data_IF_639352005880
#
_entry.id   IF_639352005880
#
_cell.length_a   1.000
_cell.length_b   1.000
_cell.length_c   1.000
_cell.angle_alpha   90.00
_cell.angle_beta   90.00
_cell.angle_gamma   90.00
#
_symmetry.space_group_name_H-M   'P 1'
#
loop_
_entity.id
_entity.type
_entity.pdbx_description
1 polymer ?
#
# COMPACT_ATOMS: atom_id res chain seq x y z
N UNK A 1 46.05 -31.83 -9.53
CA UNK A 1 46.31 -30.66 -10.31
C UNK A 1 44.56 -29.90 -10.55
N UNK A 2 43.62 -31.07 -10.58
CA UNK A 2 42.50 -30.84 -11.44
C UNK A 2 41.58 -30.42 -10.07
N UNK A 3 41.89 -30.82 -8.93
CA UNK A 3 40.81 -30.78 -7.93
C UNK A 3 41.49 -29.49 -7.21
N UNK A 4 42.35 -28.71 -7.26
CA UNK A 4 42.74 -27.21 -6.77
C UNK A 4 41.56 -26.19 -7.90
N UNK A 5 41.95 -26.63 -9.25
CA UNK A 5 41.15 -25.76 -9.80
C UNK A 5 39.47 -25.71 -9.93
N UNK A 6 38.84 -26.76 -9.21
CA UNK A 6 37.43 -27.11 -8.96
C UNK A 6 36.82 -26.51 -8.18
N UNK A 7 37.81 -26.66 -6.92
CA UNK A 7 37.59 -25.62 -5.87
C UNK A 7 37.59 -24.49 -5.98
N UNK A 8 38.49 -23.74 -6.58
CA UNK A 8 38.57 -22.34 -6.91
C UNK A 8 37.27 -22.12 -7.94
N UNK A 9 36.62 -23.08 -9.09
CA UNK A 9 35.67 -22.69 -9.51
C UNK A 9 34.17 -22.65 -8.68
N UNK A 10 34.41 -23.56 -7.42
CA UNK A 10 33.57 -23.38 -6.99
C UNK A 10 32.95 -22.30 -5.70
N UNK A 11 34.33 -21.71 -5.07
CA UNK A 11 34.15 -20.93 -4.50
C UNK A 11 33.84 -19.60 -4.90
N UNK A 12 34.27 -19.12 -6.36
CA UNK A 12 33.79 -18.26 -7.57
C UNK A 12 31.73 -18.35 -7.45
N UNK A 13 31.72 -19.36 -7.29
CA UNK A 13 30.06 -19.46 -8.03
C UNK A 13 29.43 -19.03 -6.79
N UNK A 14 30.05 -19.59 -5.62
CA UNK A 14 29.38 -19.43 -4.79
C UNK A 14 29.52 -17.78 -4.03
N UNK A 15 30.75 -17.06 -4.57
CA UNK A 15 30.92 -15.74 -4.25
C UNK A 15 29.67 -14.69 -5.02
N UNK A 16 29.65 -15.79 -6.12
CA UNK A 16 28.75 -14.91 -7.20
C UNK A 16 26.84 -15.10 -6.49
N UNK A 17 26.79 -15.65 -6.01
CA UNK A 17 25.06 -15.90 -5.14
C UNK A 17 24.77 -15.40 -4.04
N UNK A 18 26.39 -14.85 -3.00
CA UNK A 18 25.73 -13.65 -2.14
C UNK A 18 25.75 -12.56 -2.44
N UNK A 19 25.62 -11.59 -3.60
CA UNK A 19 25.70 -10.48 -3.92
C UNK A 19 24.36 -9.86 -4.57
N UNK A 20 23.57 -10.90 -5.01
CA UNK A 20 22.34 -10.67 -5.19
C UNK A 20 21.00 -11.20 -3.73
N UNK A 21 21.87 -10.70 -2.76
CA UNK A 21 20.58 -9.82 -1.63
C UNK A 21 19.73 -8.25 -2.09
N UNK A 22 19.62 -8.26 -3.01
CA UNK A 22 18.34 -7.16 -3.18
C UNK A 22 18.09 -6.96 -1.43
N UNK A 23 18.12 -6.16 -0.94
CA UNK A 23 17.97 -5.78 0.39
C UNK A 23 16.67 -4.56 -0.47
N UNK A 24 15.43 -5.50 -0.65
CA UNK A 24 14.13 -5.37 -0.41
C UNK A 24 13.84 -4.04 1.05
N UNK A 25 14.20 -3.16 1.03
CA UNK A 25 13.96 -2.29 2.22
C UNK A 25 12.97 -3.13 3.51
N UNK A 26 13.36 -3.61 4.16
CA UNK A 26 12.12 -4.03 5.27
C UNK A 26 11.16 -2.61 5.77
N UNK A 27 10.25 -2.64 4.99
CA UNK A 27 9.60 -2.21 6.07
C UNK A 27 9.33 -3.08 7.00
N UNK A 28 8.53 -2.04 7.97
CA UNK A 28 9.06 -3.02 9.35
C UNK A 28 6.99 -2.91 9.33
N UNK A 29 7.10 -4.52 8.74
CA UNK A 29 5.63 -5.05 9.36
C UNK A 29 5.43 -5.14 11.08
N UNK A 30 4.89 -3.85 11.42
CA UNK A 30 3.66 -3.94 12.62
C UNK A 30 2.87 -4.99 12.24
N UNK A 31 3.23 -6.21 13.47
CA UNK A 31 1.96 -7.01 13.66
C UNK A 31 0.60 -6.54 13.04
N UNK A 32 0.10 -6.59 11.86
CA UNK A 32 -1.68 -6.20 11.71
C UNK A 32 -1.64 -5.32 10.39
N UNK A 33 -0.55 -3.95 9.88
CA UNK A 33 -0.44 -3.36 8.94
C UNK A 33 0.47 -3.75 7.91
N UNK A 34 0.39 -3.23 6.63
CA UNK A 34 0.57 -3.00 5.40
C UNK A 34 0.69 -1.53 5.01
N UNK A 35 2.08 -1.11 5.13
CA UNK A 35 2.24 0.36 4.39
C UNK A 35 2.84 0.49 3.15
N UNK A 36 2.20 1.07 2.26
CA UNK A 36 2.78 1.23 1.34
C UNK A 36 3.09 3.08 0.34
N UNK A 37 4.18 3.44 0.08
CA UNK A 37 4.66 4.82 0.07
C UNK A 37 4.87 4.91 -1.21
N UNK A 38 3.86 6.05 -1.56
CA UNK A 38 4.19 6.77 -2.57
C UNK A 38 4.50 7.83 -3.15
N UNK A 39 4.98 8.41 -3.84
CA UNK A 39 5.85 10.44 -3.70
C UNK A 39 6.24 10.29 -2.33
N UNK A 40 5.56 11.35 -1.77
CA UNK A 40 5.63 11.79 -0.01
C UNK A 40 4.48 11.56 0.59
N UNK A 41 3.53 10.41 -0.12
CA UNK A 41 2.35 9.75 0.85
C UNK A 41 3.01 8.47 1.53
N UNK A 42 2.28 8.30 2.34
CA UNK A 42 2.33 7.15 3.06
C UNK A 42 1.41 6.60 3.53
N UNK A 43 0.52 5.19 3.27
CA UNK A 43 -0.22 4.79 3.07
C UNK A 43 -0.19 3.64 4.31
N UNK A 44 -1.37 3.51 4.95
CA UNK A 44 -1.08 2.24 6.21
C UNK A 44 -2.53 1.38 5.84
N UNK A 45 -2.40 0.28 5.64
CA UNK A 45 -3.53 -0.27 5.14
C UNK A 45 -3.52 -1.36 6.72
N UNK A 46 -4.59 -2.17 6.59
CA UNK A 46 -4.69 -3.39 7.51
C UNK A 46 -4.46 -4.77 6.79
N UNK A 47 -3.59 -5.77 7.63
CA UNK A 47 -2.87 -6.00 6.82
C UNK A 47 -3.50 -7.18 5.54
N UNK A 48 -5.14 -7.47 6.15
CA UNK A 48 -5.79 -8.28 5.68
C UNK A 48 -6.14 -7.92 3.98
N UNK A 49 -6.05 -6.43 3.81
CA UNK A 49 -6.17 -6.20 3.08
C UNK A 49 -5.26 -6.68 1.59
N UNK A 50 -6.76 -6.68 0.15
CA UNK A 50 -5.93 -7.44 -0.85
C UNK A 50 -4.72 -6.24 -1.53
N UNK A 51 -3.99 -6.45 -2.45
CA UNK A 51 -3.06 -5.86 -3.28
C UNK A 51 -3.80 -4.68 -4.02
N UNK A 52 -5.30 -5.65 -4.94
CA UNK A 52 -6.13 -4.85 -6.01
C UNK A 52 -6.68 -3.48 -5.14
N UNK A 53 -7.06 -4.21 -3.84
CA UNK A 53 -7.67 -2.76 -3.51
C UNK A 53 -6.96 -1.62 -2.43
N UNK A 54 -5.64 -1.92 -2.35
CA UNK A 54 -4.72 -0.71 -1.97
C UNK A 54 -4.12 -0.03 -3.37
N UNK A 55 -4.49 -0.82 -4.79
CA UNK A 55 -4.22 0.00 -5.86
C UNK A 55 -5.19 0.74 -6.05
N UNK A 56 -6.55 0.92 -5.87
CA UNK A 56 -7.03 1.45 -6.38
C UNK A 56 -7.42 2.50 -5.47
N UNK A 57 -7.30 2.22 -4.17
CA UNK A 57 -7.43 3.07 -3.25
C UNK A 57 -6.34 4.42 -3.47
N UNK A 58 -5.17 3.93 -3.50
CA UNK A 58 -4.26 5.15 -3.61
C UNK A 58 -4.63 5.63 -5.08
N UNK A 59 -4.60 5.10 -6.28
CA UNK A 59 -4.93 5.55 -7.51
C UNK A 59 -6.24 6.57 -7.34
N UNK A 60 -7.45 6.23 -6.88
CA UNK A 60 -8.52 7.33 -6.52
C UNK A 60 -7.90 8.52 -5.76
N UNK A 61 -6.81 8.01 -4.51
CA UNK A 61 -6.62 9.43 -3.97
C UNK A 61 -5.59 9.93 -4.66
N UNK A 62 -5.13 9.98 -5.53
CA UNK A 62 -4.17 10.81 -6.29
C UNK A 62 -5.00 11.11 -7.43
N UNK A 63 -5.96 10.87 -8.00
CA UNK A 63 -6.83 11.27 -9.18
C UNK A 63 -8.40 12.07 -8.69
N UNK A 64 -8.65 12.04 -7.27
CA UNK A 64 -9.49 12.85 -7.02
C UNK A 64 -11.02 12.55 -7.43
N UNK A 65 -11.09 10.87 -7.94
CA UNK A 65 -12.22 10.33 -8.21
C UNK A 65 -13.03 9.41 -7.27
N UNK A 66 -13.42 10.44 -6.16
CA UNK A 66 -14.12 9.70 -5.12
C UNK A 66 -15.52 9.19 -5.97
N UNK A 67 -15.38 8.82 -7.20
CA UNK A 67 -16.59 7.96 -8.16
C UNK A 67 -17.01 6.41 -7.87
N UNK A 68 -18.20 6.75 -7.42
CA UNK A 68 -19.08 5.79 -7.53
C UNK A 68 -19.39 4.98 -9.46
N UNK A 69 -18.72 5.13 -9.66
CA UNK A 69 -18.53 4.20 -10.80
C UNK A 69 -17.95 2.94 -11.01
N UNK A 70 -18.75 2.39 -10.44
CA UNK A 70 -18.22 1.25 -10.03
C UNK A 70 -18.90 0.42 -11.58
N UNK A 71 -18.71 -0.44 -12.21
CA UNK A 71 -19.05 -1.51 -13.05
C UNK A 71 -20.22 -2.70 -11.98
N UNK A 72 -21.12 -2.06 -12.23
CA UNK A 72 -22.63 -2.85 -11.22
C UNK A 72 -22.62 -4.35 -11.59
N UNK A 73 -21.94 -5.49 -11.27
CA UNK A 73 -22.26 -6.66 -11.13
C UNK A 73 -23.84 -7.06 -11.48
N UNK A 74 -24.14 -7.79 -11.70
CA UNK A 74 -25.62 -8.59 -11.96
C UNK A 74 -26.25 -8.98 -11.09
N UNK A 75 -25.28 -9.13 -9.95
CA UNK A 75 -26.11 -9.88 -8.18
C UNK A 75 -25.98 -8.31 -7.18
N UNK A 76 -24.91 -7.24 -7.57
CA UNK A 76 -25.08 -6.15 -7.13
C UNK A 76 -26.76 -5.39 -7.49
N UNK A 77 -26.67 -5.50 -8.63
CA UNK A 77 -28.06 -4.78 -9.25
C UNK A 77 -29.00 -5.27 -8.62
N UNK A 78 -29.34 -6.29 -8.81
CA UNK A 78 -30.33 -7.41 -8.22
C UNK A 78 -30.70 -7.02 -6.39
N UNK A 79 -29.39 -7.47 -5.56
CA UNK A 79 -29.50 -7.71 -3.99
C UNK A 79 -28.71 -6.83 -3.44
N UNK A 80 -28.53 -5.57 -4.39
CA UNK A 80 -27.58 -4.52 -3.30
C UNK A 80 -26.25 -4.69 -3.18
N UNK A 81 -25.33 -3.96 -2.53
CA UNK A 81 -23.97 -4.04 -2.02
C UNK A 81 -23.91 -5.02 -1.46
N UNK A 82 -22.78 -5.84 -1.10
CA UNK A 82 -22.43 -6.27 0.30
C UNK A 82 -21.12 -5.86 0.75
N UNK A 83 -21.41 -4.33 1.38
CA UNK A 83 -20.41 -3.33 1.76
C UNK A 83 -19.50 -4.18 3.55
N UNK A 84 -18.17 -4.18 2.94
CA UNK A 84 -17.12 -3.79 4.02
C UNK A 84 -16.61 -2.75 3.92
N UNK A 85 -16.28 -2.44 5.22
CA UNK A 85 -15.53 -0.85 5.62
C UNK A 85 -14.41 -0.92 5.92
N UNK A 86 -12.86 -0.94 5.72
CA UNK A 86 -11.44 -0.60 6.09
C UNK A 86 -11.69 1.02 6.23
N UNK A 87 -10.64 0.93 7.38
CA UNK A 87 -10.07 2.25 7.65
C UNK A 87 -8.36 2.10 6.89
N UNK A 88 -8.29 3.63 6.27
CA UNK A 88 -7.02 3.52 6.10
C UNK A 88 -6.37 5.11 5.99
N UNK A 89 -5.09 5.33 7.12
CA UNK A 89 -4.34 6.43 7.36
C UNK A 89 -3.32 6.38 5.79
N UNK A 90 -3.52 7.63 5.25
CA UNK A 90 -2.44 8.68 4.55
C UNK A 90 -1.98 9.69 5.14
N UNK A 91 -0.31 9.24 5.73
CA UNK A 91 0.58 10.53 5.83
C UNK A 91 1.25 11.53 5.27
N UNK A 92 1.12 12.68 4.23
CA UNK A 92 2.10 12.81 3.27
C UNK A 92 2.53 13.95 4.13
N UNK A 93 3.74 13.73 3.70
CA UNK A 93 5.28 14.44 4.22
C UNK A 93 5.02 15.79 3.39
N UNK A 94 6.02 16.86 4.35
CA UNK A 94 6.16 18.45 3.59
C UNK A 94 4.90 18.99 3.08
N UNK A 95 3.94 18.27 3.48
CA UNK A 95 2.08 18.46 2.86
C UNK A 95 2.01 20.51 3.32
N UNK A 96 3.02 20.83 4.18
CA UNK A 96 3.04 22.39 4.72
C UNK A 96 4.25 23.08 4.74
N UNK A 97 4.62 24.05 4.48
CA UNK A 97 6.01 24.85 4.30
C UNK A 97 6.33 25.20 5.90
N UNK A 98 5.04 25.43 6.92
CA UNK A 98 5.50 25.59 8.23
C UNK A 98 5.41 24.41 9.07
N UNK A 99 5.91 24.08 10.19
CA UNK A 99 5.28 23.21 11.08
C UNK A 99 4.27 23.30 11.73
N UNK A 100 3.56 22.09 12.10
CA UNK A 100 4.02 20.66 11.47
C UNK A 100 3.72 20.63 10.01
N UNK A 101 4.41 20.10 9.60
CA UNK A 101 4.59 19.42 7.93
C UNK A 101 3.97 18.60 7.33
N UNK A 102 3.62 17.64 8.21
CA UNK A 102 3.03 16.22 7.98
C UNK A 102 1.51 16.52 8.22
N UNK A 103 0.63 16.14 7.08
CA UNK A 103 -0.55 16.43 7.44
C UNK A 103 -0.95 14.41 7.29
N UNK A 104 -1.78 13.92 8.16
CA UNK A 104 -2.61 12.62 8.24
C UNK A 104 -3.97 13.15 8.05
N UNK A 105 -3.69 12.43 7.57
CA UNK A 105 -5.44 11.97 6.58
C UNK A 105 -6.01 10.48 7.19
N UNK A 106 -7.10 10.60 7.55
CA UNK A 106 -8.39 9.08 7.68
C UNK A 106 -9.46 8.59 7.31
N UNK A 107 -9.51 7.70 6.30
CA UNK A 107 -10.67 7.52 5.57
C UNK A 107 -11.18 6.67 6.00
N UNK A 108 -12.37 6.46 5.91
CA UNK A 108 -13.55 5.02 5.86
C UNK A 108 -13.56 4.43 4.91
N UNK A 109 -13.28 3.48 3.87
CA UNK A 109 -13.64 3.10 3.00
C UNK A 109 -14.73 2.01 2.65
N UNK A 110 -15.69 2.10 1.88
CA UNK A 110 -16.79 1.08 1.65
C UNK A 110 -16.22 0.25 0.49
N UNK A 111 -16.20 -0.89 0.10
CA UNK A 111 -15.82 -2.18 -0.45
C UNK A 111 -16.88 -2.99 -0.50
N UNK A 112 -17.03 -2.74 -2.20
CA UNK A 112 -17.86 -4.21 -2.44
C UNK A 112 -17.33 -5.49 -2.35
N UNK A 113 -17.56 -6.26 -1.58
CA UNK A 113 -17.17 -7.35 -2.35
C UNK A 113 -18.08 -8.43 -3.58
N UNK A 114 -18.28 -7.86 -4.04
CA UNK A 114 -19.51 -8.42 -5.15
C UNK A 114 -18.84 -7.78 -6.48
N UNK A 115 -18.49 -6.76 -6.77
CA UNK A 115 -18.24 -5.98 -7.90
C UNK A 115 -17.23 -4.39 -7.19
N UNK A 116 -16.77 -4.07 -8.49
CA UNK A 116 -15.96 -3.31 -8.45
C UNK A 116 -16.42 -1.89 -7.58
N UNK A 117 -17.24 -1.56 -6.98
CA UNK A 117 -17.38 -0.32 -5.89
C UNK A 117 -16.77 0.37 -4.86
N UNK A 118 -16.25 1.20 -4.65
CA UNK A 118 -15.28 1.52 -3.85
C UNK A 118 -15.88 2.99 -3.64
N UNK A 119 -15.97 3.43 -2.40
CA UNK A 119 -16.19 4.59 -1.79
C UNK A 119 -15.29 5.16 -1.06
N UNK A 120 -14.52 6.52 -0.70
CA UNK A 120 -13.51 6.82 0.53
C UNK A 120 -14.48 8.16 0.82
N UNK A 121 -14.69 8.07 2.49
CA UNK A 121 -15.06 9.14 2.97
C UNK A 121 -13.36 9.94 3.92
N UNK A 122 -13.36 10.65 4.11
CA UNK A 122 -12.68 11.52 5.12
C UNK A 122 -13.47 11.67 6.27
N UNK A 123 -12.84 10.89 7.02
CA UNK A 123 -12.92 11.00 8.68
C UNK A 123 -12.38 12.15 9.63
N UNK A 124 -11.37 12.26 9.38
CA UNK A 124 -9.87 13.11 9.99
C UNK A 124 -9.36 13.26 8.89
N UNK A 125 -8.56 15.00 9.49
CA UNK A 125 -7.20 15.38 8.99
C UNK A 125 -6.84 16.44 10.04
N UNK A 126 -5.78 16.10 9.86
CA UNK A 126 -4.95 16.97 10.75
C UNK A 126 -3.18 17.09 10.91
N UNK A 127 -2.47 18.05 11.00
CA UNK A 127 -1.21 18.24 10.68
C UNK A 127 -0.51 17.70 11.97
N UNK A 128 0.64 16.74 11.59
CA UNK A 128 1.57 16.25 12.87
C UNK A 128 2.99 16.59 12.16
N UNK A 129 3.61 16.26 13.58
CA UNK A 129 5.36 16.46 13.34
C UNK A 129 5.87 15.15 13.06
N UNK A 130 5.89 15.09 11.81
CA UNK A 130 6.53 13.51 11.81
C UNK A 130 7.96 13.51 10.52
N UNK A 131 8.40 15.42 10.34
CA UNK A 131 9.60 15.23 10.21
C UNK A 131 10.36 16.21 10.63
#
# INVERSE_FOLDING_TARGET
>A
MIMKKIIALVMAVVSLFCVMSVSAGAQGVDEGTVTVTVNETVFIFDADTTEDFRDKFIANYFNGEDDGTATYGLMCTLFGHKIETTTVAAVTHKASATAPRCRREIYDVDNCTRCDYTKSTLKASHYISCC
#
